data_IF_036999718219
#
_entry.id   IF_036999718219
#
_cell.length_a   1.000
_cell.length_b   1.000
_cell.length_c   1.000
_cell.angle_alpha   90.00
_cell.angle_beta   90.00
_cell.angle_gamma   90.00
#
_symmetry.space_group_name_H-M   'P 1'
#
loop_
_entity.id
_entity.type
_entity.pdbx_description
1 polymer ?
#
# COMPACT_ATOMS: atom_id res chain seq x y z
N UNK A 1 -8.05 -8.41 -6.86
CA UNK A 1 -7.07 -7.24 -7.26
C UNK A 1 -5.64 -7.40 -6.46
N UNK A 2 -5.81 -7.30 -5.01
CA UNK A 2 -4.56 -6.86 -4.21
C UNK A 2 -3.89 -8.69 -3.82
N UNK A 3 -4.43 -9.70 -4.00
CA UNK A 3 -4.00 -11.16 -4.10
C UNK A 3 -3.21 -11.40 -4.84
N UNK A 4 -3.48 -10.98 -6.14
CA UNK A 4 -2.39 -11.37 -7.80
C UNK A 4 -1.18 -10.26 -7.29
N UNK A 5 -1.03 -9.03 -6.57
CA UNK A 5 0.03 -8.24 -6.30
C UNK A 5 0.63 -8.77 -4.65
N UNK A 6 0.24 -9.33 -4.14
CA UNK A 6 0.73 -9.94 -3.35
C UNK A 6 1.38 -11.18 -3.85
N UNK A 7 1.19 -12.13 -4.48
CA UNK A 7 2.02 -13.30 -5.26
C UNK A 7 3.15 -12.68 -6.13
N UNK A 8 3.04 -11.68 -6.57
CA UNK A 8 3.87 -10.82 -7.21
C UNK A 8 5.76 -10.64 -6.96
N UNK A 9 5.79 -11.15 -5.49
CA UNK A 9 6.84 -11.49 -5.06
C UNK A 9 7.34 -12.67 -4.92
N UNK A 10 6.30 -13.41 -5.48
CA UNK A 10 6.78 -15.38 -5.29
C UNK A 10 8.18 -15.48 -6.78
N UNK A 11 8.69 -16.15 -6.10
CA UNK A 11 10.14 -16.37 -6.87
C UNK A 11 11.34 -15.25 -6.92
N UNK A 12 10.49 -14.20 -6.89
CA UNK A 12 11.67 -13.14 -7.25
C UNK A 12 12.59 -12.83 -5.79
N UNK A 13 12.05 -13.51 -4.56
CA UNK A 13 12.33 -13.19 -3.16
C UNK A 13 12.33 -14.55 -2.31
N UNK A 14 13.22 -15.53 -1.67
CA UNK A 14 13.61 -16.52 -0.55
C UNK A 14 12.07 -15.79 0.49
N UNK A 15 11.41 -17.00 0.95
CA UNK A 15 10.51 -17.06 2.12
C UNK A 15 11.16 -16.62 3.51
N UNK A 16 10.73 -15.67 4.32
CA UNK A 16 9.10 -15.91 4.42
C UNK A 16 8.76 -14.44 3.96
N UNK A 17 9.69 -13.49 2.96
CA UNK A 17 9.01 -12.13 3.01
C UNK A 17 7.90 -11.86 2.19
N UNK A 18 8.15 -12.91 1.22
CA UNK A 18 6.56 -12.21 0.25
C UNK A 18 5.42 -13.01 1.26
N UNK A 19 5.54 -13.87 1.98
CA UNK A 19 4.71 -14.71 2.61
C UNK A 19 3.97 -13.05 3.59
N UNK A 20 5.03 -12.96 4.05
CA UNK A 20 4.86 -11.33 4.86
C UNK A 20 3.98 -10.09 4.09
N UNK A 21 4.17 -9.92 2.68
CA UNK A 21 4.07 -9.09 2.19
C UNK A 21 2.01 -9.45 1.76
N UNK A 22 1.97 -10.89 1.41
CA UNK A 22 0.76 -11.04 1.37
C UNK A 22 0.18 -11.55 2.93
N UNK A 23 0.31 -11.82 3.84
CA UNK A 23 -0.23 -11.27 5.28
C UNK A 23 -0.78 -10.38 4.99
N UNK A 24 0.21 -9.17 5.10
CA UNK A 24 -0.28 -7.53 5.26
C UNK A 24 -1.35 -6.90 4.55
N UNK A 25 -1.12 -7.61 3.23
CA UNK A 25 -1.91 -6.82 1.96
C UNK A 25 -3.59 -7.87 2.45
N UNK A 26 -3.67 -8.61 2.39
CA UNK A 26 -4.71 -9.23 2.51
C UNK A 26 -5.60 -9.33 3.52
N UNK A 27 -4.53 -8.54 4.59
CA UNK A 27 -5.32 -8.61 5.83
C UNK A 27 -6.96 -7.79 5.76
N UNK A 28 -7.93 -8.43 6.76
CA UNK A 28 -9.10 -7.51 6.82
C UNK A 28 -9.29 -6.18 6.86
N UNK A 29 -9.86 -5.44 6.49
CA UNK A 29 -9.96 -3.85 6.32
C UNK A 29 -10.88 -3.38 5.16
N UNK A 30 -11.64 -1.62 5.85
CA UNK A 30 -12.51 -1.22 5.60
C UNK A 30 -12.75 -1.06 4.40
N UNK A 31 -11.47 -0.98 3.71
CA UNK A 31 -10.84 -0.76 1.94
C UNK A 31 -11.36 0.34 1.65
N UNK A 32 -11.65 1.42 2.90
CA UNK A 32 -11.59 3.12 2.35
C UNK A 32 -11.33 3.95 1.45
N UNK A 33 -9.68 3.86 1.90
CA UNK A 33 -9.40 4.58 0.62
C UNK A 33 -9.36 3.89 -1.00
N UNK A 34 -9.35 2.88 -1.36
CA UNK A 34 -9.76 2.18 -2.55
C UNK A 34 -11.29 2.85 -2.69
N UNK A 35 -12.17 2.72 -1.97
CA UNK A 35 -13.91 2.84 -1.84
C UNK A 35 -13.74 4.90 -2.64
N UNK A 36 -12.94 5.28 -1.61
CA UNK A 36 -12.85 6.88 -2.29
C UNK A 36 -12.24 6.77 -3.78
N UNK A 37 -11.50 6.20 -3.88
CA UNK A 37 -10.88 6.29 -5.54
C UNK A 37 -11.59 6.01 -6.08
N UNK A 38 -12.55 4.85 -6.10
CA UNK A 38 -13.81 4.55 -7.22
C UNK A 38 -14.93 5.48 -7.19
N UNK A 39 -15.42 6.08 -6.22
CA UNK A 39 -16.30 7.77 -5.62
C UNK A 39 -16.13 8.10 -6.07
N UNK A 40 -14.45 8.96 -6.04
CA UNK A 40 -14.54 9.96 -7.06
C UNK A 40 -14.23 9.52 -8.82
N UNK A 41 -13.68 8.91 -9.33
CA UNK A 41 -14.29 8.46 -10.36
C UNK A 41 -15.47 8.57 -11.18
N UNK A 42 -16.31 7.64 -10.42
CA UNK A 42 -17.64 7.54 -10.31
C UNK A 42 -18.30 8.93 -10.30
N UNK A 43 -18.26 9.96 -10.11
CA UNK A 43 -18.83 11.35 -9.45
C UNK A 43 -18.37 11.99 -10.68
N UNK A 44 -17.26 11.66 -11.67
CA UNK A 44 -16.87 12.30 -12.80
C UNK A 44 -17.13 11.68 -14.28
N UNK A 45 -18.17 11.03 -13.64
CA UNK A 45 -18.85 10.12 -15.31
C UNK A 45 -17.57 8.52 -15.48
N UNK A 46 -16.35 8.62 -14.55
CA UNK A 46 -15.53 7.53 -14.87
C UNK A 46 -15.87 6.03 -14.85
N UNK A 47 -15.59 5.12 -15.60
CA UNK A 47 -15.78 3.35 -14.94
C UNK A 47 -15.13 3.12 -14.11
N UNK A 48 -16.02 2.20 -13.27
CA UNK A 48 -15.24 1.73 -12.16
C UNK A 48 -13.82 0.62 -12.50
N UNK A 49 -13.91 0.02 -13.88
CA UNK A 49 -12.45 -0.67 -14.18
C UNK A 49 -11.60 -0.06 -14.36
N UNK A 50 -11.52 1.31 -14.92
CA UNK A 50 -10.20 2.22 -15.35
C UNK A 50 -9.37 2.48 -13.89
N UNK A 51 -9.91 2.76 -13.10
CA UNK A 51 -9.31 3.13 -11.33
C UNK A 51 -9.05 2.00 -10.61
N UNK A 52 -9.21 0.89 -10.89
CA UNK A 52 -9.56 0.06 -10.27
C UNK A 52 -7.53 -0.47 -9.80
N UNK A 53 -6.51 -0.61 -10.47
CA UNK A 53 -5.19 -0.57 -10.29
C UNK A 53 -4.73 0.71 -9.64
N UNK A 54 -5.45 1.53 -9.64
CA UNK A 54 -4.63 2.78 -8.76
C UNK A 54 -5.45 3.03 -7.34
N UNK A 55 -6.66 2.60 -7.29
CA UNK A 55 -7.26 1.99 -5.77
C UNK A 55 -6.37 0.72 -5.58
N UNK A 56 -5.92 -0.03 -5.85
CA UNK A 56 -4.71 -0.85 -5.38
C UNK A 56 -3.71 -0.57 -5.20
N UNK A 57 -2.88 0.64 -5.42
CA UNK A 57 -1.63 1.11 -5.38
C UNK A 57 -2.02 1.98 -3.55
N UNK A 58 -3.00 2.47 -3.86
CA UNK A 58 -3.43 3.71 -2.61
C UNK A 58 -3.49 2.46 -1.05
N UNK A 59 -4.67 1.47 -1.59
CA UNK A 59 -4.22 0.37 -0.56
C UNK A 59 -3.01 -0.04 -0.23
N UNK A 60 -2.06 -0.52 -1.50
CA UNK A 60 -0.79 -0.87 -1.19
C UNK A 60 0.14 0.05 -0.51
N UNK A 61 0.06 1.34 -0.03
CA UNK A 61 0.44 2.64 0.24
C UNK A 61 -0.02 2.51 1.57
N UNK A 62 -1.30 2.14 1.87
CA UNK A 62 -2.05 2.13 3.15
C UNK A 62 -1.34 0.72 3.90
N UNK A 63 -0.97 -0.45 3.38
CA UNK A 63 -0.87 -1.55 3.71
C UNK A 63 0.43 -1.49 4.23
N UNK A 64 1.42 -1.19 3.68
CA UNK A 64 3.15 -1.06 4.71
C UNK A 64 3.35 0.00 5.49
N UNK A 65 2.87 1.32 5.14
CA UNK A 65 2.67 2.17 6.63
C UNK A 65 2.57 1.39 7.74
N UNK A 66 1.15 0.47 7.80
CA UNK A 66 0.91 -0.30 9.22
C UNK A 66 1.63 -1.40 9.47
N UNK A 67 2.09 -1.85 8.29
CA UNK A 67 3.60 -3.02 8.78
C UNK A 67 4.48 -2.22 9.16
N UNK A 68 5.12 -1.06 8.82
CA UNK A 68 6.12 -0.40 9.83
C UNK A 68 5.66 0.62 11.12
N UNK A 69 4.36 1.13 11.41
CA UNK A 69 3.84 1.19 12.56
C UNK A 69 3.47 0.89 13.36
N UNK A 70 3.40 -0.67 12.63
CA UNK A 70 3.13 -1.43 14.14
C UNK A 70 4.48 -2.07 14.94
N UNK A 71 5.43 -1.91 14.65
CA UNK A 71 7.12 -1.88 14.80
C UNK A 71 7.01 -1.69 15.83
N UNK A 72 8.33 -2.50 16.76
CA UNK A 72 8.78 -2.52 18.27
C UNK A 72 8.84 -0.52 18.46
N UNK A 73 9.55 -0.42 17.05
CA UNK A 73 10.32 1.04 17.76
C UNK A 73 9.31 2.38 16.97
N UNK A 74 7.90 1.84 16.73
CA UNK A 74 6.92 2.55 16.60
C UNK A 74 5.63 2.31 17.32
N UNK A 75 4.53 1.98 17.09
CA UNK A 75 3.47 1.44 17.70
C UNK A 75 3.49 0.86 18.81
N UNK A 76 4.24 -0.53 18.52
CA UNK A 76 4.66 -1.65 19.02
C UNK A 76 3.80 -2.64 19.24
N UNK A 77 2.65 -2.36 18.22
CA UNK A 77 1.02 -3.28 18.42
C UNK A 77 1.71 -4.41 18.52
N UNK A 78 0.99 -5.33 19.28
CA UNK A 78 1.05 -6.96 18.96
C UNK A 78 -0.23 -7.50 18.00
N UNK A 79 -1.12 -6.60 18.07
CA UNK A 79 -2.38 -7.19 17.55
C UNK A 79 -3.24 -5.63 16.50
N UNK A 80 -3.27 -6.19 15.15
CA UNK A 80 -3.98 -5.27 14.39
C UNK A 80 -5.81 -5.65 14.23
N UNK A 81 -6.74 -5.37 14.35
CA UNK A 81 -8.19 -6.26 14.02
C UNK A 81 -8.48 -7.12 14.38
N UNK A 82 -7.88 -7.54 15.49
CA UNK A 82 -7.82 -9.23 16.59
C UNK A 82 -6.84 -10.36 15.53
N UNK A 83 -6.27 -9.72 14.77
CA UNK A 83 -4.91 -10.83 14.09
C UNK A 83 -3.76 -9.82 14.66
N UNK A 84 -2.70 -11.12 14.90
CA UNK A 84 -1.18 -10.66 15.27
C UNK A 84 -0.83 -9.70 14.18
N UNK A 85 0.04 -8.56 14.25
CA UNK A 85 0.77 -7.64 13.48
C UNK A 85 1.70 -8.68 12.75
N UNK A 86 2.48 -7.72 11.64
CA UNK A 86 2.97 -8.77 10.63
C UNK A 86 4.43 -8.90 11.27
N UNK A 87 4.97 -8.00 12.17
CA UNK A 87 6.17 -8.88 13.11
C UNK A 87 5.99 -9.94 13.74
N UNK A 88 4.76 -9.62 14.33
CA UNK A 88 4.40 -10.78 15.63
C UNK A 88 3.96 -12.17 14.81
N UNK A 89 3.52 -11.62 13.85
CA UNK A 89 3.07 -13.29 12.72
C UNK A 89 4.34 -14.36 11.90
N UNK A 90 5.25 -13.11 11.71
CA UNK A 90 6.85 -13.28 11.44
C UNK A 90 8.54 -13.34 12.10
N UNK A 91 8.82 -12.27 12.25
CA UNK A 91 9.52 -11.58 12.94
C UNK A 91 10.03 -10.15 12.07
N UNK A 92 10.39 -9.22 13.28
CA UNK A 92 10.57 -7.87 12.73
C UNK A 92 11.79 -7.45 11.78
N UNK A 93 12.86 -8.12 11.46
CA UNK A 93 13.60 -7.77 10.13
C UNK A 93 12.30 -8.55 9.05
N UNK A 94 12.05 -9.35 9.06
CA UNK A 94 11.07 -9.96 7.75
C UNK A 94 10.06 -9.02 7.15
N UNK A 95 8.65 -8.01 8.65
CA UNK A 95 8.19 -7.10 8.18
C UNK A 95 8.84 -5.90 7.95
N UNK A 96 10.25 -5.51 8.53
CA UNK A 96 10.47 -4.49 7.98
C UNK A 96 11.43 -4.49 6.32
N UNK A 97 11.45 -5.75 6.14
CA UNK A 97 11.87 -5.96 4.71
C UNK A 97 10.39 -5.71 4.04
N UNK A 98 9.37 -6.40 3.99
CA UNK A 98 8.22 -6.78 3.46
C UNK A 98 7.68 -5.45 3.37
N UNK A 99 7.75 -4.56 4.12
CA UNK A 99 6.98 -3.01 4.03
C UNK A 99 7.97 -2.41 3.14
N UNK A 100 9.54 -2.74 3.14
CA UNK A 100 10.39 -1.91 2.45
C UNK A 100 9.74 -2.48 0.81
N UNK A 101 9.89 -3.73 0.93
CA UNK A 101 9.39 -3.98 -0.97
C UNK A 101 8.16 -3.49 -1.50
N UNK A 102 6.82 -3.34 -0.35
CA UNK A 102 5.64 -2.89 -1.20
C UNK A 102 5.25 -1.87 -1.06
N UNK A 103 6.97 -0.70 -0.99
CA UNK A 103 6.95 0.55 -1.48
C UNK A 103 7.11 0.79 -2.96
N UNK A 104 7.90 -0.33 -3.75
CA UNK A 104 8.60 -0.85 -4.98
C UNK A 104 7.26 -1.19 -5.45
N UNK A 105 6.47 -2.25 -4.80
CA UNK A 105 5.25 -2.91 -5.08
C UNK A 105 4.04 -1.83 -5.51
N UNK A 106 4.01 -0.58 -4.64
CA UNK A 106 2.96 0.24 -4.93
C UNK A 106 3.38 1.19 -5.82
N UNK A 107 4.60 1.31 -6.30
CA UNK A 107 5.22 1.87 -7.79
C UNK A 107 4.71 1.01 -9.15
N UNK A 108 5.08 0.23 -9.13
CA UNK A 108 4.69 -1.28 -9.92
C UNK A 108 3.09 -1.13 -9.94
N UNK A 109 2.34 -1.26 -8.99
CA UNK A 109 0.92 -0.91 -9.20
C UNK A 109 0.35 -0.03 -9.77
N UNK A 110 0.62 1.37 -9.55
CA UNK A 110 0.55 2.42 -9.91
C UNK A 110 0.58 2.91 -11.66
N UNK A 111 1.86 2.43 -11.95
CA UNK A 111 2.20 2.22 -13.33
C UNK A 111 1.58 1.35 -14.25
N UNK A 112 0.85 -0.15 -13.64
CA UNK A 112 0.13 -0.17 -14.37
C UNK A 112 -1.71 0.04 -14.62
N UNK A 113 -1.92 0.88 -13.48
CA UNK A 113 -3.13 1.67 -13.35
C UNK A 113 -3.12 2.50 -14.20
N UNK A 114 -1.93 3.24 -14.18
CA UNK A 114 -1.83 4.61 -15.02
C UNK A 114 -1.99 4.47 -16.61
N UNK A 115 -1.05 3.29 -17.08
CA UNK A 115 -1.21 1.99 -18.46
C UNK A 115 -2.74 1.82 -18.65
N UNK A 116 -3.55 1.15 -17.69
CA UNK A 116 -4.67 1.27 -18.18
C UNK A 116 -6.01 2.38 -18.35
N UNK A 117 -5.54 3.59 -17.15
CA UNK A 117 -5.98 4.75 -17.29
C UNK A 117 -5.59 5.40 -18.63
N UNK A 118 -4.80 5.25 -19.13
CA UNK A 118 -4.06 5.99 -20.45
C UNK A 118 -4.24 7.69 -20.20
N UNK A 119 -3.99 8.23 -19.19
CA UNK A 119 -4.11 9.70 -19.14
C UNK A 119 -2.84 10.08 -20.09
N UNK A 120 -2.89 11.62 -20.69
CA UNK A 120 -1.58 12.34 -20.93
C UNK A 120 -0.66 12.27 -20.33
N UNK A 121 0.35 12.89 -20.36
CA UNK A 121 1.75 13.06 -19.90
C UNK A 121 2.14 13.89 -18.50
N UNK A 122 1.05 15.09 -18.86
CA UNK A 122 1.03 15.74 -17.43
C UNK A 122 0.17 15.20 -16.37
N UNK A 123 -1.12 14.98 -16.33
CA UNK A 123 -1.68 13.69 -15.93
C UNK A 123 -1.54 12.57 -15.20
N UNK A 124 -0.26 11.81 -16.31
CA UNK A 124 0.07 10.95 -15.41
C UNK A 124 1.36 10.83 -14.54
N UNK A 125 1.85 12.19 -14.70
CA UNK A 125 3.44 12.82 -13.54
C UNK A 125 2.37 13.37 -12.52
N UNK A 126 1.09 14.34 -12.53
CA UNK A 126 0.17 14.22 -11.70
C UNK A 126 -0.12 13.53 -10.48
N UNK A 127 -0.30 12.09 -11.27
CA UNK A 127 -1.35 11.57 -10.08
C UNK A 127 -0.35 10.52 -9.71
N UNK A 128 0.76 10.50 -10.45
CA UNK A 128 2.27 9.58 -9.55
C UNK A 128 2.67 10.46 -8.86
N UNK A 129 2.88 12.03 -9.04
CA UNK A 129 3.18 12.98 -8.01
C UNK A 129 2.87 12.77 -6.68
N UNK A 130 0.83 13.00 -7.23
CA UNK A 130 0.07 13.24 -5.85
C UNK A 130 0.60 12.01 -5.00
N UNK A 131 0.25 10.75 -5.45
CA UNK A 131 -0.06 9.50 -4.53
C UNK A 131 1.55 9.21 -3.27
N UNK A 132 2.91 9.61 -4.22
CA UNK A 132 4.18 10.04 -3.77
C UNK A 132 4.21 11.36 -2.35
N UNK A 133 3.63 11.86 -2.89
CA UNK A 133 3.44 13.12 -2.07
C UNK A 133 2.46 12.74 -0.37
N UNK A 134 1.61 12.91 -0.62
CA UNK A 134 0.88 12.02 0.23
C UNK A 134 1.54 10.86 0.92
N UNK A 135 2.04 9.95 0.22
CA UNK A 135 2.90 9.00 1.18
C UNK A 135 4.30 9.62 1.88
N UNK A 136 4.87 10.79 1.36
CA UNK A 136 5.66 11.10 2.04
C UNK A 136 5.90 11.99 2.67
N UNK A 137 7.09 12.58 2.89
CA UNK A 137 7.68 13.84 4.15
C UNK A 137 6.17 14.85 4.29
N UNK A 138 5.94 15.40 3.54
CA UNK A 138 4.76 16.34 3.36
C UNK A 138 3.44 15.80 3.50
N UNK A 139 3.60 14.54 4.01
CA UNK A 139 2.14 13.69 4.06
C UNK A 139 1.95 12.78 5.12
N UNK A 140 2.01 11.26 5.01
CA UNK A 140 1.39 10.14 5.61
C UNK A 140 2.95 10.09 6.81
N UNK A 141 3.97 10.33 6.43
CA UNK A 141 5.26 9.66 6.86
C UNK A 141 5.27 10.95 7.83
N UNK A 142 5.66 12.27 7.15
CA UNK A 142 5.74 13.30 8.17
C UNK A 142 4.93 13.69 9.05
N UNK A 143 3.70 13.44 9.07
CA UNK A 143 2.71 13.23 10.21
C UNK A 143 3.15 12.37 11.25
N UNK A 144 3.35 10.98 10.83
CA UNK A 144 4.25 9.61 11.98
C UNK A 144 5.01 10.28 12.30
N UNK A 145 6.11 10.96 11.87
CA UNK A 145 7.29 11.35 12.60
C UNK A 145 7.07 11.81 13.74
N UNK A 146 6.03 13.32 13.33
CA UNK A 146 5.72 14.78 14.41
C UNK A 146 4.54 13.91 15.56
N UNK A 147 4.18 12.40 14.99
CA UNK A 147 2.91 12.12 16.56
C UNK A 147 4.01 11.47 17.47
N UNK A 148 5.87 10.89 17.04
CA UNK A 148 6.51 10.30 17.98
C UNK A 148 7.25 11.53 18.45
N UNK A 149 6.86 12.43 18.39
CA UNK A 149 8.04 13.73 18.99
C UNK A 149 7.22 13.94 20.45
#
# INVERSE_FOLDING_TARGET
MLARWGESLDGLWPPPVPAAVRYSLLSEGKRLRPTLVFACNEAVGGAAAAVAELAAAVEVVHAYSLVHDDLPCMDNDDLRRGRPTTHRAFDVPTATRAGFHMVALAARVLAVGLAALAPDSERRRAIALELFRAAGAGGMIGGQALDLE
#
